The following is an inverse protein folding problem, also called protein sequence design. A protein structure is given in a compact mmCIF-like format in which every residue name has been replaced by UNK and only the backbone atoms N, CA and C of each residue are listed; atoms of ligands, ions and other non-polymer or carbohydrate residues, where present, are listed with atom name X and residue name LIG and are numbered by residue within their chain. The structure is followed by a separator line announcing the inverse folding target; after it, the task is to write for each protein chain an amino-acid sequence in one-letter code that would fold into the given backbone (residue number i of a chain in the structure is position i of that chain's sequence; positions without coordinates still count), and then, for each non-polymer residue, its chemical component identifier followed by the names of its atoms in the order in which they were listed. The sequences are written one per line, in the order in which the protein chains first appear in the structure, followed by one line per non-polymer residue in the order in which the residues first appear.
data_IF_587701805642
#
_entry.id   IF_587701805642
#
_cell.length_a   1.000
_cell.length_b   1.000
_cell.length_c   1.000
_cell.angle_alpha   90.00
_cell.angle_beta   90.00
_cell.angle_gamma   90.00
#
_symmetry.space_group_name_H-M   'P 1'
#
loop_
_entity.id
_entity.type
_entity.pdbx_description
1 polymer ?
#
# COMPACT_ATOMS: atom_id res chain seq x y z
N UNK A 1 -4.69 22.72 -16.35
CA UNK A 1 -4.93 22.89 -14.88
C UNK A 1 -4.16 21.04 -14.85
N UNK A 2 -3.49 20.57 -13.57
CA UNK A 2 -3.20 19.17 -13.68
C UNK A 2 -4.65 18.25 -12.65
N UNK A 3 -4.82 17.43 -12.96
CA UNK A 3 -5.73 16.67 -12.01
C UNK A 3 -5.25 16.19 -10.98
N UNK A 4 -5.57 15.83 -9.99
CA UNK A 4 -4.82 15.30 -8.96
C UNK A 4 -5.77 14.13 -8.24
N UNK A 5 -4.65 13.00 -8.09
CA UNK A 5 -5.70 11.87 -7.89
C UNK A 5 -5.23 11.54 -6.54
N UNK A 6 -6.03 11.40 -5.18
CA UNK A 6 -5.32 10.61 -4.59
C UNK A 6 -5.59 8.88 -4.27
N UNK A 7 -4.57 8.30 -4.12
CA UNK A 7 -4.61 6.97 -4.09
C UNK A 7 -3.96 6.40 -2.23
N UNK A 8 -4.64 5.63 -2.00
CA UNK A 8 -4.29 5.21 -1.07
C UNK A 8 -3.36 3.45 -0.87
N UNK A 9 -2.49 3.45 -0.12
CA UNK A 9 -1.81 2.14 0.37
C UNK A 9 -1.47 1.42 1.73
N UNK A 10 -1.59 0.42 1.66
CA UNK A 10 -1.59 -0.54 3.10
C UNK A 10 -0.51 -0.95 3.37
N UNK A 11 0.40 -0.69 4.34
CA UNK A 11 1.48 -1.57 4.54
C UNK A 11 1.06 -2.32 5.69
N UNK A 12 0.58 -3.25 5.81
CA UNK A 12 -0.01 -4.75 6.79
C UNK A 12 1.17 -4.50 7.39
N UNK A 13 1.10 -5.07 8.86
CA UNK A 13 2.16 -5.99 9.21
C UNK A 13 2.13 -6.75 9.92
N UNK A 14 2.07 -7.86 10.36
CA UNK A 14 1.91 -9.01 11.54
C UNK A 14 3.36 -9.77 11.58
N UNK A 15 3.80 -9.92 13.14
CA UNK A 15 4.71 -10.20 12.92
C UNK A 15 6.34 -10.03 12.59
N UNK A 16 6.22 -8.72 12.98
CA UNK A 16 7.42 -8.37 12.07
C UNK A 16 7.82 -8.28 10.50
N UNK A 17 6.60 -8.70 9.85
CA UNK A 17 6.66 -8.73 8.04
C UNK A 17 5.32 -7.82 7.94
N UNK A 18 5.95 -7.56 6.48
CA UNK A 18 5.22 -6.74 5.64
C UNK A 18 4.72 -7.28 4.58
N UNK A 19 3.08 -7.09 4.36
CA UNK A 19 2.55 -7.66 2.93
C UNK A 19 2.64 -7.24 1.65
N UNK A 20 3.15 -7.74 1.00
CA UNK A 20 3.44 -7.32 -0.83
C UNK A 20 2.47 -8.10 -1.72
N UNK A 21 1.97 -7.74 -2.50
CA UNK A 21 0.96 -7.87 -3.62
C UNK A 21 1.95 -8.08 -4.76
N UNK A 22 1.53 -8.83 -6.01
CA UNK A 22 2.29 -8.74 -7.16
C UNK A 22 1.13 -8.33 -8.13
N UNK A 23 0.96 -7.11 -8.61
CA UNK A 23 0.73 -6.51 -9.67
C UNK A 23 -0.23 -7.60 -10.79
N UNK A 24 -1.20 -7.81 -11.09
CA UNK A 24 -1.67 -9.13 -11.99
C UNK A 24 -1.30 -8.83 -13.48
N UNK A 25 -1.43 -9.40 -14.44
CA UNK A 25 -0.97 -9.26 -15.95
C UNK A 25 -1.49 -8.53 -16.87
N UNK A 26 -2.57 -8.09 -16.18
CA UNK A 26 -3.83 -7.24 -17.43
C UNK A 26 -3.14 -5.95 -16.52
N UNK A 27 -2.88 -5.53 -15.50
CA UNK A 27 -2.62 -4.33 -14.73
C UNK A 27 -1.67 -3.25 -15.34
N UNK A 28 -1.54 -2.26 -15.44
CA UNK A 28 -0.03 -1.53 -15.83
C UNK A 28 0.70 -2.07 -14.80
N UNK A 29 2.29 -1.97 -15.17
CA UNK A 29 3.52 -2.41 -14.15
C UNK A 29 3.03 -3.94 -13.77
N UNK A 30 2.98 -4.62 -15.35
CA UNK A 30 2.55 -6.39 -14.63
C UNK A 30 3.39 -6.63 -14.16
N UNK A 31 3.58 -7.47 -13.19
CA UNK A 31 4.61 -8.51 -12.30
C UNK A 31 5.28 -7.90 -11.15
N UNK A 32 5.04 -6.28 -10.91
CA UNK A 32 5.68 -5.60 -10.12
C UNK A 32 4.52 -5.63 -8.48
N UNK A 33 5.90 -5.69 -7.53
CA UNK A 33 4.98 -5.81 -6.05
C UNK A 33 4.43 -4.53 -6.02
N UNK A 34 3.66 -4.42 -5.10
CA UNK A 34 3.23 -2.77 -4.44
C UNK A 34 2.51 -3.47 -3.21
N UNK A 35 2.00 -2.05 -2.18
CA UNK A 35 1.37 -2.22 -1.16
C UNK A 35 -0.25 -2.46 -1.60
N UNK A 36 -0.97 -3.20 -0.98
CA UNK A 36 -2.20 -3.05 -1.36
C UNK A 36 -2.93 -1.48 -1.59
N UNK A 37 -3.91 -1.63 -2.15
CA UNK A 37 -4.35 0.08 -2.14
C UNK A 37 -5.65 0.12 -3.13
N UNK A 38 -5.53 1.52 -3.34
CA UNK A 38 -6.20 1.90 -4.43
C UNK A 38 -6.98 3.42 -5.01
N UNK A 39 -7.75 3.85 -5.18
CA UNK A 39 -8.07 5.61 -5.45
C UNK A 39 -9.37 5.46 -4.01
N UNK A 40 -9.03 6.82 -3.78
CA UNK A 40 -9.84 7.95 -3.13
C UNK A 40 -10.93 8.34 -3.53
N UNK A 41 -12.08 7.75 -3.09
CA UNK A 41 -13.46 8.35 -4.01
C UNK A 41 -14.23 9.39 -3.08
N UNK A 42 -14.98 10.05 -3.77
CA UNK A 42 -15.46 11.18 -3.48
C UNK A 42 -16.33 11.01 -2.17
N UNK A 43 -16.17 11.52 -1.26
CA UNK A 43 -16.63 11.56 0.09
C UNK A 43 -16.21 10.96 1.43
N UNK A 44 -15.33 10.21 0.87
CA UNK A 44 -14.47 8.98 1.80
C UNK A 44 -13.03 10.28 1.82
N UNK A 45 -12.77 9.59 3.24
CA UNK A 45 -11.42 9.41 3.85
C UNK A 45 -10.15 8.39 3.32
N UNK A 46 -9.05 9.14 3.75
CA UNK A 46 -7.95 7.81 2.96
C UNK A 46 -8.38 6.49 4.28
N UNK A 47 -8.21 6.98 4.87
CA UNK A 47 -8.63 5.47 5.85
C UNK A 47 -9.82 5.08 5.15
N UNK A 48 -10.95 5.27 5.30
CA UNK A 48 -12.55 4.82 4.20
C UNK A 48 -12.39 4.09 3.30
N UNK A 49 -11.50 4.80 2.56
CA UNK A 49 -11.03 4.25 1.10
C UNK A 49 -9.70 3.11 1.08
N UNK A 50 -9.35 3.26 2.07
CA UNK A 50 -8.48 1.95 2.27
C UNK A 50 -8.96 0.76 3.36
N UNK A 51 -9.96 1.20 4.00
CA UNK A 51 -10.75 -0.78 4.57
C UNK A 51 -11.66 -0.84 3.62
N UNK A 52 -12.30 -0.43 2.52
CA UNK A 52 -12.91 -0.66 1.19
C UNK A 52 -12.12 -1.13 0.21
N UNK A 53 -11.22 -0.86 -0.11
CA UNK A 53 -9.35 -1.29 -0.72
C UNK A 53 -9.38 -2.77 -0.42
N UNK A 54 -9.07 -3.06 1.04
CA UNK A 54 -8.53 -3.98 1.07
C UNK A 54 -9.18 -4.91 1.57
N UNK A 55 -10.92 -4.42 1.70
CA UNK A 55 -12.17 -5.15 1.79
C UNK A 55 -12.45 -6.02 0.48
N UNK A 56 -12.03 -5.27 -1.05
CA UNK A 56 -12.51 -5.50 -1.89
C UNK A 56 -11.17 -6.64 -2.96
N UNK A 57 -9.99 -6.15 -2.46
CA UNK A 57 -8.67 -6.84 -2.94
C UNK A 57 -8.31 -8.14 -2.00
N UNK A 58 -8.20 -7.79 -0.64
CA UNK A 58 -7.94 -9.07 0.21
C UNK A 58 -8.97 -9.32 1.12
N UNK A 59 -10.03 -9.04 1.22
CA UNK A 59 -11.30 -10.02 2.01
C UNK A 59 -10.76 -9.93 3.20
N UNK A 60 -9.88 -8.72 3.26
CA UNK A 60 -9.69 -8.29 4.89
C UNK A 60 -10.40 -7.44 5.75
N UNK A 61 -10.65 -7.38 7.09
CA UNK A 61 -11.74 -5.69 7.59
C UNK A 61 -10.52 -5.64 8.38
N UNK A 62 -9.77 -4.26 7.71
CA UNK A 62 -8.44 -3.62 7.89
C UNK A 62 -8.86 -2.54 9.35
N UNK A 63 -8.19 -2.12 10.48
CA UNK A 63 -8.36 -0.91 11.16
C UNK A 63 -6.77 -0.30 10.80
N UNK A 64 -6.98 0.88 10.00
CA UNK A 64 -5.85 2.15 9.58
C UNK A 64 -5.90 2.91 10.73
N UNK A 65 -4.47 2.22 11.31
CA UNK A 65 -3.88 2.79 12.98
C UNK A 65 -3.41 3.66 12.58
N UNK A 66 -2.34 4.41 11.52
CA UNK A 66 -1.37 5.96 11.26
C UNK A 66 -0.58 6.11 9.75
N UNK A 67 -1.02 7.28 9.35
CA UNK A 67 -0.32 7.43 8.50
C UNK A 67 1.26 7.83 8.16
N UNK A 68 1.81 7.04 7.47
CA UNK A 68 3.42 7.01 7.31
C UNK A 68 3.87 7.85 6.09
N UNK A 69 3.58 8.08 4.89
CA UNK A 69 4.10 9.11 4.36
C UNK A 69 3.03 9.45 3.08
N UNK A 70 3.49 10.18 1.69
CA UNK A 70 3.21 10.81 0.66
C UNK A 70 4.35 10.27 -0.20
N UNK A 71 4.08 10.20 -1.48
CA UNK A 71 4.84 10.26 -2.87
C UNK A 71 4.25 10.93 -3.69
N UNK A 72 4.76 11.94 -4.62
CA UNK A 72 3.69 12.41 -5.47
C UNK A 72 4.75 11.95 -6.59
N UNK A 73 3.35 11.81 -8.35
CA UNK A 73 4.64 11.40 -9.38
C UNK A 73 3.48 12.08 -10.62
N UNK A 74 4.04 12.62 -11.52
CA UNK A 74 3.24 13.00 -12.56
C UNK A 74 2.94 11.37 -13.48
N UNK A 75 1.99 11.43 -14.09
CA UNK A 75 1.53 10.38 -15.10
C UNK A 75 0.69 11.05 -16.03
N UNK A 76 1.17 10.80 -17.02
CA UNK A 76 0.19 11.71 -18.10
C UNK A 76 -0.63 12.51 -17.91
N UNK A 77 -0.06 13.87 -17.57
CA UNK A 77 -0.95 14.74 -17.29
C UNK A 77 -1.46 15.13 -16.00
N UNK A 78 -1.53 13.98 -15.26
CA UNK A 78 -2.10 14.20 -13.96
C UNK A 78 -1.07 13.96 -12.91
N UNK A 79 -1.31 14.62 -11.75
CA UNK A 79 -0.65 14.12 -10.48
C UNK A 79 -1.31 13.42 -9.72
N UNK A 80 -0.37 12.36 -9.41
CA UNK A 80 -0.81 11.10 -8.44
C UNK A 80 -0.31 10.79 -7.09
N UNK A 81 -1.20 11.65 -6.26
CA UNK A 81 -0.62 11.35 -4.79
C UNK A 81 -0.88 10.14 -3.80
N UNK A 82 0.10 9.59 -3.40
CA UNK A 82 0.19 8.04 -3.39
C UNK A 82 0.52 8.19 -1.89
N UNK A 83 -0.72 7.72 -0.91
CA UNK A 83 -0.52 7.94 0.42
C UNK A 83 -0.41 6.74 1.10
N UNK A 84 0.52 6.40 2.17
CA UNK A 84 0.48 5.56 2.71
C UNK A 84 0.20 5.43 4.59
N UNK A 85 -0.33 4.37 4.84
CA UNK A 85 -1.01 3.70 6.11
C UNK A 85 -0.70 2.72 6.54
N UNK A 86 -0.73 2.90 8.00
CA UNK A 86 0.33 1.73 8.71
C UNK A 86 -1.23 0.84 9.15
N UNK A 87 -1.28 -0.19 8.83
CA UNK A 87 -2.51 -1.59 9.44
C UNK A 87 -1.53 -2.69 10.22
N UNK A 88 -2.31 -2.55 11.67
CA UNK A 88 -0.98 -3.63 12.26
C UNK A 88 -2.33 -4.55 12.56
N UNK A 89 -3.42 -4.43 12.70
CA UNK A 89 -5.24 -5.29 13.63
C UNK A 89 -5.72 -5.09 11.63
N UNK A 90 -6.45 -6.47 11.64
CA UNK A 90 -7.01 -6.85 10.70
C UNK A 90 -7.57 -8.39 11.01
N UNK A 91 -9.18 -8.37 10.79
CA UNK A 91 -9.38 -9.75 10.97
C UNK A 91 -9.56 -10.29 9.61
N UNK A 92 -9.73 -11.75 9.33
CA UNK A 92 -9.56 -12.19 8.11
C UNK A 92 -8.26 -12.61 7.50
N UNK A 93 -8.56 -14.12 6.76
CA UNK A 93 -6.70 -13.99 6.41
C UNK A 93 -7.30 -13.58 4.74
N UNK A 94 -6.11 -12.72 4.46
CA UNK A 94 -5.25 -12.09 3.16
C UNK A 94 -5.49 -13.09 1.95
N UNK A 95 -6.51 -12.81 1.12
CA UNK A 95 -6.21 -13.60 0.05
C UNK A 95 -5.86 -12.54 -1.26
N UNK A 96 -5.79 -13.14 -2.20
CA UNK A 96 -5.05 -12.66 -3.92
C UNK A 96 -6.10 -12.67 -4.34
N UNK A 97 -7.37 -12.10 -4.50
CA UNK A 97 -8.58 -11.24 -4.64
C UNK A 97 -8.54 -10.78 -6.14
N UNK A 98 -7.56 -10.22 -6.27
CA UNK A 98 -7.41 -8.93 -7.53
C UNK A 98 -5.76 -9.38 -7.70
N UNK A 99 -4.82 -9.73 -7.00
CA UNK A 99 -3.58 -9.63 -7.49
C UNK A 99 -2.83 -11.15 -7.74
N UNK A 100 -2.22 -11.42 -8.13
CA UNK A 100 -1.01 -12.31 -8.91
C UNK A 100 -0.92 -13.34 -7.68
N UNK A 101 -0.31 -12.82 -6.38
CA UNK A 101 -0.05 -13.67 -5.91
C UNK A 101 0.42 -12.45 -4.07
N UNK A 102 0.22 -12.87 -3.20
CA UNK A 102 0.50 -12.21 -1.81
C UNK A 102 2.06 -13.01 -1.18
N UNK A 103 2.50 -12.02 -0.72
CA UNK A 103 3.68 -12.62 -0.04
C UNK A 103 4.34 -11.46 1.34
N UNK A 104 4.41 -12.03 2.54
CA UNK A 104 4.96 -11.73 4.01
C UNK A 104 6.40 -11.83 3.56
N UNK A 105 6.81 -10.31 3.67
CA UNK A 105 8.29 -10.47 4.08
C UNK A 105 8.65 -9.64 5.06
N UNK A 106 9.99 -9.16 5.26
CA UNK A 106 10.78 -8.28 6.17
C UNK A 106 10.85 -6.94 5.79
N UNK A 107 10.85 -5.70 6.27
CA UNK A 107 11.11 -4.55 5.57
C UNK A 107 12.01 -4.19 4.39
N UNK A 108 13.22 -5.24 5.08
CA UNK A 108 14.21 -5.10 4.66
C UNK A 108 14.48 -6.21 3.21
N UNK A 109 13.57 -7.47 3.93
CA UNK A 109 13.50 -8.47 2.66
C UNK A 109 12.75 -7.54 1.04
N UNK A 110 11.92 -6.80 1.68
CA UNK A 110 10.91 -6.17 0.86
C UNK A 110 12.20 -5.15 -0.25
N UNK A 111 12.75 -4.81 0.06
CA UNK A 111 13.97 -4.15 -0.78
C UNK A 111 14.18 -4.77 -1.88
N UNK A 112 14.37 -6.05 -2.00
CA UNK A 112 14.86 -7.03 -2.93
C UNK A 112 14.61 -7.33 -4.00
N UNK A 113 12.07 -7.32 -3.54
CA UNK A 113 11.78 -7.10 -4.62
C UNK A 113 11.68 -6.63 -5.86
N UNK A 114 10.69 -6.81 -6.65
CA UNK A 114 10.58 -5.72 -8.03
C UNK A 114 9.41 -5.05 -7.97
N UNK A 115 9.81 -4.18 -7.09
CA UNK A 115 8.88 -3.24 -6.38
C UNK A 115 8.33 -2.15 -7.89
N UNK A 116 7.07 -1.70 -7.49
CA UNK A 116 6.28 -0.49 -8.13
C UNK A 116 7.62 0.90 -8.05
N UNK A 117 7.86 1.16 -8.72
CA UNK A 117 8.45 2.16 -8.19
C UNK A 117 7.86 3.33 -7.18
N UNK A 118 6.75 3.87 -7.45
CA UNK A 118 6.33 4.92 -6.19
C UNK A 118 5.80 4.17 -4.70
N UNK A 119 6.41 2.83 -4.64
CA UNK A 119 6.13 2.14 -3.80
C UNK A 119 7.33 2.28 -2.70
N UNK A 120 8.29 2.67 -3.36
CA UNK A 120 9.82 2.25 -2.76
C UNK A 120 9.80 3.60 -1.75
N UNK A 121 9.95 4.86 -1.93
CA UNK A 121 10.08 5.92 -1.27
C UNK A 121 9.07 5.77 -0.30
N UNK A 122 7.88 5.04 -0.07
CA UNK A 122 6.92 5.01 1.10
C UNK A 122 7.84 3.70 1.85
N UNK A 123 7.65 2.85 1.34
CA UNK A 123 8.96 1.68 2.05
C UNK A 123 10.38 2.38 2.77
N UNK A 124 10.63 3.08 2.27
CA UNK A 124 11.93 3.62 2.65
C UNK A 124 11.44 4.23 4.01
N UNK A 125 10.45 5.18 4.21
CA UNK A 125 9.90 5.88 4.95
C UNK A 125 9.14 5.54 6.19
N UNK A 126 8.80 4.04 5.92
CA UNK A 126 8.29 3.44 6.64
C UNK A 126 9.59 2.25 7.63
N UNK A 127 10.53 2.01 7.00
CA UNK A 127 12.00 1.69 7.79
C UNK A 127 12.39 2.92 8.32
N UNK A 128 12.80 3.83 8.02
CA UNK A 128 12.78 5.35 8.61
C UNK A 128 12.56 5.60 9.97
N UNK A 129 11.42 5.23 9.84
CA UNK A 129 10.77 5.83 11.16
C UNK A 129 10.47 4.16 11.82
N UNK A 130 10.62 3.14 11.88
CA UNK A 130 10.82 2.32 12.42
C UNK A 130 12.41 2.39 13.11
N UNK A 131 13.42 2.85 12.41
CA UNK A 131 14.77 2.88 13.00
C UNK A 131 14.97 3.88 13.95
N UNK A 132 14.03 5.05 13.78
CA UNK A 132 13.87 5.75 14.74
C UNK A 132 12.99 5.44 16.12
N UNK A 133 12.40 4.59 15.97
CA UNK A 133 12.31 4.10 17.06
C UNK A 133 10.20 4.37 17.80
N UNK A 134 9.94 4.91 15.93
CA UNK A 134 8.27 4.84 16.15
C UNK A 134 7.18 3.85 16.45
N UNK A 135 6.62 4.29 17.19
CA UNK A 135 5.67 2.59 17.71
C UNK A 135 5.03 1.88 16.43
N UNK A 136 5.23 0.75 16.60
CA UNK A 136 3.74 -0.40 15.93
C UNK A 136 2.70 0.37 16.28
#
# INVERSE_FOLDING_TARGET
MQKTLDVVAAIIEQDGKILLAQRPSHADQPGLWEFAGGKVEAGESQPQALIRELQEELGITAQVERYIASHQREVSGRLIHLHAWWVARFSGLPGAHYHRQLRWCTPQEALTFDLAPADIPLLNAFIAQRAAGLPR
#
